data_IF_749943221365
#
_entry.id   IF_749943221365
#
_cell.length_a   1.000
_cell.length_b   1.000
_cell.length_c   1.000
_cell.angle_alpha   90.00
_cell.angle_beta   90.00
_cell.angle_gamma   90.00
#
_symmetry.space_group_name_H-M   'P 1'
#
loop_
_entity.id
_entity.type
_entity.pdbx_description
1 polymer ?
#
# COMPACT_ATOMS: atom_id res chain seq x y z
N UNK A 1 -22.67 -2.44 8.55
CA UNK A 1 -21.65 -3.11 8.12
C UNK A 1 -20.41 -3.05 8.36
N UNK A 2 -20.64 -3.99 9.53
CA UNK A 2 -19.23 -4.30 10.62
C UNK A 2 -18.18 -4.94 10.29
N UNK A 3 -16.95 -4.68 9.59
CA UNK A 3 -16.29 -4.96 9.61
C UNK A 3 -15.57 -6.49 10.37
N UNK A 4 -14.99 -7.03 9.61
CA UNK A 4 -14.72 -8.66 10.06
C UNK A 4 -12.74 -9.41 9.54
N UNK A 5 -12.13 -8.73 10.82
CA UNK A 5 -10.90 -9.44 10.72
C UNK A 5 -10.34 -10.98 10.01
N UNK A 6 -11.63 -11.75 10.72
CA UNK A 6 -11.62 -12.78 10.09
C UNK A 6 -11.81 -13.31 8.25
N UNK A 7 -12.62 -12.33 7.94
CA UNK A 7 -12.39 -12.10 6.31
C UNK A 7 -11.61 -12.03 5.28
N UNK A 8 -11.04 -10.60 5.93
CA UNK A 8 -9.94 -9.86 5.24
C UNK A 8 -8.30 -10.21 6.25
N UNK A 9 -7.84 -10.38 6.90
CA UNK A 9 -6.52 -11.06 7.65
C UNK A 9 -6.93 -12.76 7.73
N UNK A 10 -7.61 -13.54 8.14
CA UNK A 10 -7.97 -14.61 8.15
C UNK A 10 -8.19 -15.36 6.37
N UNK A 11 -8.98 -14.94 6.21
CA UNK A 11 -9.55 -15.96 5.14
C UNK A 11 -8.28 -15.37 3.59
N UNK A 12 -8.67 -14.17 3.33
CA UNK A 12 -8.26 -13.28 2.03
C UNK A 12 -6.33 -13.20 2.09
N UNK A 13 -5.95 -12.76 3.30
CA UNK A 13 -4.35 -12.83 3.42
C UNK A 13 -3.37 -14.37 3.93
N UNK A 14 -4.30 -14.56 4.51
CA UNK A 14 -4.04 -16.11 5.29
C UNK A 14 -4.44 -17.51 4.43
N UNK A 15 -5.64 -17.61 4.32
CA UNK A 15 -5.84 -18.64 3.43
C UNK A 15 -5.38 -18.80 1.99
N UNK A 16 -5.89 -17.37 1.21
CA UNK A 16 -5.52 -17.04 -0.60
C UNK A 16 -4.75 -16.57 -0.60
N UNK A 17 -4.08 -16.28 0.38
CA UNK A 17 -2.52 -15.26 0.48
C UNK A 17 -2.49 -14.12 -1.01
N UNK A 18 -3.61 -13.41 -0.63
CA UNK A 18 -4.07 -12.51 -1.57
C UNK A 18 -2.94 -11.39 -1.01
N UNK A 19 -2.10 -11.25 -1.52
CA UNK A 19 -0.51 -9.66 -1.22
C UNK A 19 -1.10 -8.78 -1.96
N UNK A 20 -2.20 -8.57 -2.55
CA UNK A 20 -2.14 -7.35 -3.26
C UNK A 20 -3.24 -5.99 -2.30
N UNK A 21 -3.57 -4.96 -2.75
CA UNK A 21 -4.16 -3.74 -2.50
C UNK A 21 -6.06 -4.54 -2.05
N UNK A 22 -5.94 -4.03 -0.79
CA UNK A 22 -7.70 -3.92 -0.49
C UNK A 22 -7.86 -2.81 -0.35
N UNK A 23 -8.83 -2.25 -1.12
CA UNK A 23 -9.82 -1.06 -0.65
C UNK A 23 -11.36 -0.45 -0.21
N UNK A 24 -11.38 0.34 0.28
CA UNK A 24 -13.00 0.67 0.64
C UNK A 24 -13.95 0.97 -0.93
N UNK A 25 -15.23 0.68 -0.07
CA UNK A 25 -15.92 1.11 -0.85
C UNK A 25 -16.07 2.37 -0.87
N UNK A 26 -17.04 3.44 -1.71
CA UNK A 26 -17.54 4.67 -1.79
C UNK A 26 -18.38 5.05 -0.55
N UNK A 27 -17.78 5.38 0.85
CA UNK A 27 -18.61 5.58 2.05
C UNK A 27 -18.60 4.53 3.01
N UNK A 28 -18.16 3.51 3.31
CA UNK A 28 -18.03 2.72 4.18
C UNK A 28 -17.22 2.86 5.30
N UNK A 29 -16.53 3.94 5.33
CA UNK A 29 -15.41 3.75 6.77
C UNK A 29 -15.59 4.81 7.37
N UNK A 30 -15.85 4.38 9.00
CA UNK A 30 -16.21 5.28 10.03
C UNK A 30 -15.21 5.40 11.25
N UNK A 31 -14.01 4.57 11.16
CA UNK A 31 -13.26 4.94 11.89
C UNK A 31 -11.94 3.97 11.42
N UNK A 32 -10.35 5.36 12.03
CA UNK A 32 -9.00 4.96 11.10
C UNK A 32 -8.53 4.32 11.79
N UNK A 33 -8.06 4.28 12.81
CA UNK A 33 -7.00 3.27 13.27
C UNK A 33 -7.53 1.50 13.19
N UNK A 34 -8.52 1.52 13.57
CA UNK A 34 -8.94 -0.07 13.96
C UNK A 34 -8.87 -0.61 11.92
N UNK A 35 -9.63 0.36 11.28
CA UNK A 35 -9.53 0.07 9.65
C UNK A 35 -8.48 -0.48 8.95
N UNK A 36 -7.06 0.21 9.39
CA UNK A 36 -5.76 -0.26 8.28
C UNK A 36 -5.04 -1.27 9.39
N UNK A 37 -5.77 -1.52 10.67
CA UNK A 37 -5.12 -2.81 11.41
C UNK A 37 -5.78 -3.93 11.10
N UNK A 38 -6.72 -4.00 10.72
CA UNK A 38 -8.01 -4.86 9.90
C UNK A 38 -7.61 -5.02 8.55
N UNK A 39 -6.79 -4.35 7.83
CA UNK A 39 -6.17 -4.99 6.37
C UNK A 39 -6.58 -3.74 5.57
N UNK A 40 -7.13 -3.15 5.92
CA UNK A 40 -8.34 -1.50 4.47
C UNK A 40 -6.69 -1.01 4.58
N UNK A 41 -5.95 -1.22 3.42
CA UNK A 41 -4.77 -0.45 2.12
C UNK A 41 -5.23 0.96 2.07
N UNK A 42 -6.75 0.89 1.20
CA UNK A 42 -6.92 2.46 0.61
C UNK A 42 -8.51 2.97 1.34
N UNK A 43 -8.92 3.94 1.52
CA UNK A 43 -10.01 4.38 1.78
C UNK A 43 -10.19 5.32 0.67
N UNK A 44 -11.62 5.06 0.07
CA UNK A 44 -12.41 5.89 -1.17
C UNK A 44 -13.57 6.35 -0.37
N UNK A 45 -14.61 7.44 -1.48
CA UNK A 45 -13.65 8.10 -2.07
C UNK A 45 -12.99 9.35 -1.18
N UNK A 46 -12.01 10.20 -1.76
CA UNK A 46 -11.36 10.94 -1.23
C UNK A 46 -12.31 12.04 -0.85
N UNK A 47 -11.93 13.45 0.08
CA UNK A 47 -11.40 13.21 1.16
C UNK A 47 -11.02 12.32 2.33
N UNK A 48 -9.90 11.66 2.44
CA UNK A 48 -10.00 10.68 3.82
C UNK A 48 -10.61 10.77 4.99
N UNK A 49 -11.72 11.29 5.28
CA UNK A 49 -12.08 11.70 6.39
C UNK A 49 -12.23 10.99 7.98
N UNK A 50 -12.06 9.31 7.20
CA UNK A 50 -11.87 8.67 8.25
C UNK A 50 -10.77 8.00 8.94
N UNK A 51 -9.45 8.60 8.10
CA UNK A 51 -8.25 8.85 8.27
C UNK A 51 -8.05 10.04 8.71
N UNK A 52 -8.16 10.66 9.01
CA UNK A 52 -7.81 12.24 9.51
C UNK A 52 -6.78 11.74 10.58
N UNK A 53 -6.90 11.29 11.26
CA UNK A 53 -6.68 10.99 13.00
C UNK A 53 -5.13 9.69 13.16
N UNK A 54 -5.33 8.98 11.22
CA UNK A 54 -4.40 8.13 11.56
C UNK A 54 -2.83 7.91 11.25
N UNK A 55 -2.53 9.48 11.57
CA UNK A 55 -0.75 9.75 11.40
C UNK A 55 -0.50 10.01 13.10
N UNK A 56 -1.67 11.00 13.53
CA UNK A 56 -1.20 11.28 14.68
C UNK A 56 -0.84 9.71 15.71
N UNK A 57 -2.18 8.79 15.24
CA UNK A 57 -2.49 7.53 16.08
C UNK A 57 -0.93 6.69 16.18
N UNK A 58 -0.36 6.79 14.74
CA UNK A 58 0.64 6.17 14.55
C UNK A 58 2.19 6.60 14.78
N UNK A 59 1.95 8.17 15.41
CA UNK A 59 3.17 8.29 15.65
C UNK A 59 3.68 7.88 17.61
N UNK A 60 1.89 7.29 17.97
CA UNK A 60 1.78 7.29 19.64
C UNK A 60 2.08 5.25 19.66
N UNK A 61 1.20 4.72 18.62
CA UNK A 61 0.99 3.10 18.55
C UNK A 61 2.01 2.30 17.30
N UNK A 62 2.88 2.31 18.03
CA UNK A 62 3.58 1.44 16.87
C UNK A 62 2.97 0.67 15.95
N UNK A 63 1.89 -1.04 16.63
CA UNK A 63 1.26 -1.26 15.95
C UNK A 63 0.56 -0.45 14.75
N UNK A 64 0.13 0.18 14.83
CA UNK A 64 -0.53 1.63 13.67
C UNK A 64 0.33 1.95 12.95
N UNK A 65 1.07 2.27 13.41
CA UNK A 65 2.60 2.64 12.43
C UNK A 65 3.30 0.90 11.43
N UNK A 66 2.90 0.12 12.21
CA UNK A 66 3.47 -1.32 11.22
C UNK A 66 2.14 -1.63 10.09
N UNK A 67 1.09 -1.27 10.61
CA UNK A 67 -0.08 -1.49 9.19
C UNK A 67 -0.38 -0.17 8.00
N UNK A 68 0.14 1.06 8.69
CA UNK A 68 0.36 1.89 7.48
C UNK A 68 1.11 1.55 6.86
N UNK A 69 2.49 1.54 6.94
CA UNK A 69 3.61 0.80 6.41
C UNK A 69 3.53 -0.07 5.62
N UNK A 70 2.71 -0.82 5.78
CA UNK A 70 1.86 -2.48 5.18
C UNK A 70 0.89 -1.86 4.07
N UNK A 71 -0.10 -1.06 4.17
CA UNK A 71 -1.01 -0.31 3.32
C UNK A 71 0.03 0.44 2.38
N UNK A 72 1.02 1.10 2.57
CA UNK A 72 1.73 1.95 1.82
C UNK A 72 2.10 1.20 0.52
N UNK A 73 3.16 -0.46 1.37
CA UNK A 73 3.67 -1.47 0.65
C UNK A 73 2.92 -2.01 -0.36
N UNK A 74 1.52 -2.19 -0.12
CA UNK A 74 0.24 -3.13 -0.78
C UNK A 74 0.12 -1.94 -2.33
N UNK A 75 0.07 -0.79 -1.79
CA UNK A 75 -0.27 0.37 -2.68
C UNK A 75 1.28 0.28 -4.35
N UNK A 76 2.12 0.57 -3.26
CA UNK A 76 3.61 0.56 -4.23
C UNK A 76 3.52 -0.87 -5.06
N UNK A 77 3.72 -2.19 -4.22
CA UNK A 77 3.07 -2.92 -5.27
C UNK A 77 2.55 -3.55 -6.46
N UNK A 78 1.28 -2.66 -6.29
CA UNK A 78 0.72 -2.20 -7.42
C UNK A 78 0.74 -1.27 -8.63
N UNK A 79 1.37 -0.38 -8.03
CA UNK A 79 1.94 0.02 -8.86
C UNK A 79 2.97 -0.26 -10.15
N UNK A 80 3.95 -1.26 -9.56
CA UNK A 80 4.83 -1.81 -9.42
C UNK A 80 4.30 -2.92 -10.79
N UNK A 81 3.31 -3.53 -10.48
CA UNK A 81 2.76 -4.70 -11.03
C UNK A 81 1.75 -4.01 -12.24
N UNK A 82 1.22 -3.32 -12.36
CA UNK A 82 0.93 -1.90 -13.34
C UNK A 82 1.73 -1.44 -14.46
N UNK A 83 2.99 -1.03 -14.06
CA UNK A 83 4.07 -0.53 -14.62
C UNK A 83 4.03 0.90 -14.54
N UNK A 84 3.18 1.59 -13.44
CA UNK A 84 3.24 2.72 -13.28
C UNK A 84 3.94 3.53 -12.63
N UNK A 85 4.73 2.31 -11.82
CA UNK A 85 6.10 2.74 -10.66
C UNK A 85 7.37 3.03 -11.98
N UNK A 86 7.50 4.25 -11.97
CA UNK A 86 8.45 5.14 -12.59
C UNK A 86 9.82 5.05 -12.11
N UNK A 87 10.03 3.35 -11.70
CA UNK A 87 12.32 2.86 -11.95
C UNK A 87 12.42 4.05 -13.11
N UNK A 88 13.01 5.20 -12.55
CA UNK A 88 13.59 5.90 -13.20
C UNK A 88 15.32 4.87 -13.18
N UNK A 89 15.25 4.10 -13.77
CA UNK A 89 16.13 3.46 -14.44
C UNK A 89 17.59 4.05 -15.00
N UNK A 90 18.41 4.32 -13.53
CA UNK A 90 19.69 5.16 -14.32
C UNK A 90 20.51 3.61 -15.12
N UNK A 91 19.90 3.99 -16.67
CA UNK A 91 20.63 3.04 -17.20
C UNK A 91 22.21 4.06 -18.12
N UNK A 92 23.12 3.92 -16.94
CA UNK A 92 24.41 4.38 -17.42
C UNK A 92 25.04 3.64 -18.82
N UNK A 93 24.70 3.72 -19.78
CA UNK A 93 25.64 3.37 -20.81
C UNK A 93 27.09 3.92 -20.64
N UNK A 94 27.75 3.39 -20.15
CA UNK A 94 29.32 3.43 -20.42
C UNK A 94 29.61 3.07 -21.97
N UNK A 95 29.75 4.02 -23.22
CA UNK A 95 29.57 4.22 -24.22
C UNK A 95 30.77 3.91 -24.13
N UNK A 96 31.65 2.42 -24.17
CA UNK A 96 33.23 2.03 -24.92
C UNK A 96 33.46 2.19 -26.57
N UNK A 97 34.37 3.56 -26.24
CA UNK A 97 34.72 4.13 -27.58
C UNK A 97 36.53 3.49 -27.81
N UNK A 98 36.33 2.31 -28.51
CA UNK A 98 37.38 1.85 -29.31
C UNK A 98 37.20 2.07 -30.29
N UNK A 99 38.09 3.15 -30.60
CA UNK A 99 38.78 3.52 -32.04
C UNK A 99 39.44 2.60 -32.62
N UNK A 100 39.12 1.93 -34.05
CA UNK A 100 40.03 1.23 -35.12
C UNK A 100 40.78 2.01 -35.58
N UNK A 101 42.23 1.49 -35.10
CA UNK A 101 43.50 2.09 -35.99
C UNK A 101 43.73 1.39 -37.46
N UNK A 102 43.61 2.28 -38.13
CA UNK A 102 44.69 2.25 -39.25
C UNK A 102 44.64 3.31 -40.36
#
# INVERSE_FOLDING_TARGET
MQREPRLLGGILRGEWGFDGLVMSDWGGTHSAGKSVRAGLDLEMPGPAKARAGLLAEAEHDGATQQAVREAARNVLRLMERTGTSTSATRRSVTRNIRKPGR
#
